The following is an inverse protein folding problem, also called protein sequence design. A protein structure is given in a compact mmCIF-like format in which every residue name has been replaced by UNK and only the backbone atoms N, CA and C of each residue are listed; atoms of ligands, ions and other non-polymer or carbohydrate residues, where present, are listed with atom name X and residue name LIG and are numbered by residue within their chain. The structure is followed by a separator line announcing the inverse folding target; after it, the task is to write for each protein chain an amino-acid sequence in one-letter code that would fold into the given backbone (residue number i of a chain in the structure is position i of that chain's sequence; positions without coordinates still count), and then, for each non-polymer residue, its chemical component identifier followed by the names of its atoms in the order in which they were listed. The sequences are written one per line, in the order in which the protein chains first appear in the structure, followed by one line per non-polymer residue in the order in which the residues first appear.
data_IF_743604954888
#
_entry.id   IF_743604954888
#
_cell.length_a   1.000
_cell.length_b   1.000
_cell.length_c   1.000
_cell.angle_alpha   90.00
_cell.angle_beta   90.00
_cell.angle_gamma   90.00
#
_symmetry.space_group_name_H-M   'P 1'
#
loop_
_entity.id
_entity.type
_entity.pdbx_description
1 polymer ?
#
# COMPACT_ATOMS: atom_id res chain seq x y z
N UNK A 1 1.17 4.47 13.49
CA UNK A 1 1.53 5.79 13.50
C UNK A 1 1.41 6.65 12.19
N UNK A 2 1.17 7.85 12.11
CA UNK A 2 0.81 8.08 10.26
C UNK A 2 2.76 8.53 9.96
N UNK A 3 3.17 8.46 9.10
CA UNK A 3 4.80 8.52 8.37
C UNK A 3 4.69 9.36 7.09
N UNK A 4 5.38 10.06 6.50
CA UNK A 4 5.96 10.67 5.25
C UNK A 4 6.32 9.79 4.52
N UNK A 5 5.87 8.80 3.30
CA UNK A 5 7.01 8.28 2.27
C UNK A 5 8.33 8.61 2.31
N UNK A 6 8.05 9.86 1.65
CA UNK A 6 9.57 10.56 1.54
C UNK A 6 10.29 10.64 2.60
N UNK A 7 9.98 10.46 3.90
CA UNK A 7 10.83 11.15 5.01
C UNK A 7 11.15 9.48 5.81
N UNK A 8 10.78 8.25 5.37
CA UNK A 8 11.41 7.19 5.58
C UNK A 8 12.51 6.85 4.69
N UNK A 9 12.46 7.40 3.06
CA UNK A 9 13.83 7.24 2.48
C UNK A 9 15.27 7.61 2.62
N UNK A 10 15.69 6.77 2.77
CA UNK A 10 17.11 6.77 3.33
C UNK A 10 17.61 6.36 4.69
N UNK A 11 16.12 5.94 5.46
CA UNK A 11 16.19 5.21 6.71
C UNK A 11 17.31 3.62 6.25
N UNK A 12 17.82 3.53 7.23
CA UNK A 12 18.89 2.41 7.60
C UNK A 12 17.89 0.95 7.87
N UNK A 13 18.07 0.07 7.29
CA UNK A 13 17.32 -1.24 7.44
C UNK A 13 17.86 -2.54 7.97
N UNK A 14 17.94 -2.33 9.52
CA UNK A 14 18.50 -3.30 10.54
C UNK A 14 18.04 -4.85 10.39
N UNK A 15 18.64 -5.55 9.62
CA UNK A 15 18.01 -6.86 9.53
C UNK A 15 18.99 -7.76 11.13
N UNK A 16 18.46 -9.25 11.15
CA UNK A 16 18.71 -9.40 12.65
C UNK A 16 20.53 -10.18 12.53
N UNK A 17 21.15 -9.94 11.61
CA UNK A 17 22.50 -10.18 11.41
C UNK A 17 23.18 -8.90 10.80
N UNK A 18 22.60 -7.76 10.61
CA UNK A 18 23.34 -6.42 10.83
C UNK A 18 23.08 -6.01 9.27
N UNK A 19 23.40 -4.44 8.88
CA UNK A 19 22.89 -3.68 8.70
C UNK A 19 22.39 -4.24 6.48
N UNK A 20 20.61 -3.95 5.90
CA UNK A 20 20.93 -4.89 5.20
C UNK A 20 21.22 -3.29 3.70
N UNK A 21 20.70 -2.41 4.36
CA UNK A 21 20.96 -1.14 3.40
C UNK A 21 20.08 0.08 3.64
N UNK A 22 19.60 0.66 2.60
CA UNK A 22 18.31 1.32 2.86
C UNK A 22 16.87 1.44 1.92
N UNK A 23 15.97 2.16 2.79
CA UNK A 23 14.91 2.62 2.20
C UNK A 23 15.06 3.25 1.02
N UNK A 24 14.78 2.99 -0.60
CA UNK A 24 14.68 3.79 -1.60
C UNK A 24 13.63 4.04 -1.78
N UNK A 25 12.10 2.93 -1.69
CA UNK A 25 11.27 3.18 -2.32
C UNK A 25 10.15 2.69 -1.62
N UNK A 26 8.45 2.68 -1.91
CA UNK A 26 7.43 1.70 -1.88
C UNK A 26 6.97 1.35 -2.67
N UNK A 27 6.35 0.03 -2.98
CA UNK A 27 5.56 -0.01 -3.84
C UNK A 27 4.36 -0.48 -2.88
N UNK A 28 3.20 0.48 -3.85
CA UNK A 28 1.81 -0.37 -3.22
C UNK A 28 0.74 -0.88 -4.33
N UNK A 29 0.29 -1.40 -3.72
CA UNK A 29 -1.38 -1.90 -4.43
C UNK A 29 -2.68 -0.69 -4.56
N UNK A 30 -2.61 -0.17 -5.80
CA UNK A 30 -3.13 0.46 -6.10
C UNK A 30 -5.08 0.70 -6.26
N UNK A 31 -5.40 -0.57 -5.77
CA UNK A 31 -6.85 -1.17 -5.45
C UNK A 31 -6.89 -1.24 -3.84
N UNK A 32 -6.20 -1.44 -3.30
CA UNK A 32 -6.25 -1.25 -1.80
C UNK A 32 -5.59 0.11 -1.09
N UNK A 33 -4.61 0.82 -1.96
CA UNK A 33 -3.94 1.56 -1.48
C UNK A 33 -3.20 1.33 -0.06
N UNK A 34 -2.46 0.38 -0.20
CA UNK A 34 -1.66 -0.44 1.05
C UNK A 34 -0.16 -0.57 0.63
N UNK A 35 0.57 -0.65 1.22
CA UNK A 35 2.74 -0.32 0.53
C UNK A 35 2.47 -2.25 0.84
N UNK A 36 2.90 -2.71 0.05
CA UNK A 36 3.18 -4.41 -0.30
C UNK A 36 4.56 -4.46 0.14
N UNK A 37 5.65 -3.45 -0.82
CA UNK A 37 7.25 -3.75 -0.53
C UNK A 37 8.04 -2.08 -0.22
N UNK A 38 8.61 -2.85 0.47
CA UNK A 38 9.49 -1.70 0.83
C UNK A 38 10.83 -2.11 -0.45
N UNK A 39 11.33 -1.03 -1.22
CA UNK A 39 12.38 -1.60 -2.03
C UNK A 39 13.71 -0.99 -1.12
N UNK A 40 14.26 -1.97 -1.11
CA UNK A 40 16.08 -1.45 -0.17
C UNK A 40 17.15 -1.82 -0.99
N UNK A 41 17.84 -0.80 -1.19
CA UNK A 41 19.41 0.11 -1.93
C UNK A 41 19.92 -0.83 -0.73
N UNK A 42 20.58 -1.56 -1.31
CA UNK A 42 21.74 -2.34 -0.49
C UNK A 42 22.89 -2.01 -0.67
N UNK A 43 23.49 -1.08 -1.57
CA UNK A 43 24.58 -0.74 -1.85
C UNK A 43 25.81 -1.55 -2.25
N UNK A 44 26.92 -2.31 -2.14
CA UNK A 44 28.06 -3.46 -2.51
C UNK A 44 27.73 -4.21 -2.54
N UNK A 45 26.96 -4.97 -1.04
CA UNK A 45 26.91 -6.56 -0.72
C UNK A 45 26.14 -7.22 -1.28
N UNK A 46 25.12 -6.73 -1.97
CA UNK A 46 24.25 -7.38 -3.14
C UNK A 46 23.80 -6.58 -4.51
N UNK A 47 25.27 -6.32 -5.11
CA UNK A 47 24.70 -5.51 -6.41
C UNK A 47 24.04 -6.54 -7.44
N UNK A 48 23.46 -5.73 -8.15
CA UNK A 48 22.55 -6.08 -9.80
C UNK A 48 20.96 -6.74 -9.15
N UNK A 49 20.47 -6.25 -8.04
CA UNK A 49 19.11 -6.94 -8.06
C UNK A 49 18.49 -5.70 -6.79
N UNK A 50 17.37 -5.60 -7.20
CA UNK A 50 16.40 -4.86 -6.21
C UNK A 50 15.85 -5.95 -5.33
N UNK A 51 16.04 -5.40 -3.75
CA UNK A 51 15.58 -6.34 -2.64
C UNK A 51 14.39 -5.53 -2.65
N UNK A 52 13.17 -6.36 -2.85
CA UNK A 52 11.69 -6.07 -2.33
C UNK A 52 11.93 -6.93 -0.59
N UNK A 53 11.25 -6.18 0.27
CA UNK A 53 11.15 -6.50 1.78
C UNK A 53 9.26 -6.48 2.17
N UNK A 54 8.66 -7.27 2.31
CA UNK A 54 7.54 -7.23 2.31
C UNK A 54 7.25 -6.67 4.18
N UNK A 55 6.14 -5.99 4.28
CA UNK A 55 5.88 -5.40 5.34
C UNK A 55 5.58 -6.50 6.27
N UNK A 56 5.47 -8.03 5.96
CA UNK A 56 5.51 -8.93 7.17
C UNK A 56 6.61 -8.62 8.04
N UNK A 57 7.84 -8.84 7.35
CA UNK A 57 9.43 -8.76 7.94
C UNK A 57 9.45 -7.45 8.76
N UNK A 58 8.57 -6.23 8.31
CA UNK A 58 9.07 -5.11 8.56
C UNK A 58 9.21 -4.84 10.24
N UNK A 59 9.67 -4.47 11.02
CA UNK A 59 9.61 -4.17 12.35
C UNK A 59 9.34 -2.81 13.14
N UNK A 60 9.68 -1.95 13.68
CA UNK A 60 9.67 -1.01 14.75
C UNK A 60 10.27 0.03 13.41
N UNK A 61 9.53 0.88 12.96
CA UNK A 61 9.98 2.65 12.78
C UNK A 61 10.59 3.49 13.77
N UNK A 62 11.98 3.67 13.79
CA UNK A 62 12.85 4.27 15.02
C UNK A 62 12.91 5.88 14.47
N UNK A 63 12.50 6.96 14.31
CA UNK A 63 12.74 8.36 14.49
C UNK A 63 13.59 8.58 14.66
N UNK A 64 13.83 8.69 15.83
CA UNK A 64 15.35 9.21 16.73
C UNK A 64 16.26 8.57 15.76
N UNK A 65 16.50 7.11 15.45
CA UNK A 65 17.79 6.67 15.02
C UNK A 65 18.31 6.32 13.48
N UNK A 66 16.99 6.76 12.83
CA UNK A 66 16.68 6.65 11.38
C UNK A 66 16.70 5.63 11.01
N UNK A 67 15.93 4.79 11.76
CA UNK A 67 16.23 2.81 11.01
C UNK A 67 14.80 2.46 11.14
N UNK A 68 14.30 1.27 10.19
CA UNK A 68 13.57 0.30 10.44
C UNK A 68 14.43 -0.91 11.00
N UNK A 69 13.42 -1.48 11.89
CA UNK A 69 14.36 -3.55 12.17
C UNK A 69 13.91 -4.21 10.58
N UNK A 70 14.02 -5.16 11.06
CA UNK A 70 13.58 -5.46 9.53
C UNK A 70 14.10 -7.41 10.12
N UNK A 71 13.11 -8.66 10.14
CA UNK A 71 13.01 -9.64 11.00
C UNK A 71 13.15 -10.74 10.06
N UNK A 72 14.97 -10.36 9.17
CA UNK A 72 15.47 -11.30 7.98
C UNK A 72 16.63 -11.05 8.46
N UNK A 73 17.38 -12.18 7.77
CA UNK A 73 19.08 -12.32 8.04
C UNK A 73 19.26 -12.15 6.67
N UNK A 74 20.50 -11.05 6.19
CA UNK A 74 21.22 -11.41 5.23
C UNK A 74 21.31 -12.39 4.34
N UNK A 75 21.61 -13.65 4.46
CA UNK A 75 20.88 -14.68 3.73
C UNK A 75 19.72 -15.08 3.53
N UNK A 76 18.74 -15.28 4.10
CA UNK A 76 17.22 -15.16 3.96
C UNK A 76 17.01 -14.38 2.36
N UNK A 77 17.67 -13.18 2.28
CA UNK A 77 17.34 -12.03 1.48
C UNK A 77 18.00 -12.55 0.39
N UNK A 78 19.64 -12.92 0.65
CA UNK A 78 20.29 -13.75 -0.54
C UNK A 78 19.88 -14.64 -1.67
N UNK A 79 18.91 -16.09 -0.66
CA UNK A 79 18.37 -16.98 -1.12
C UNK A 79 16.94 -16.73 -1.52
N UNK A 80 16.27 -15.57 -1.87
CA UNK A 80 15.23 -15.35 -2.06
C UNK A 80 14.83 -15.09 -3.49
N UNK A 81 13.27 -15.56 -4.14
CA UNK A 81 13.51 -15.08 -5.18
C UNK A 81 13.82 -13.78 -5.66
N UNK A 82 14.56 -13.70 -6.95
CA UNK A 82 15.25 -12.79 -7.49
C UNK A 82 13.92 -11.73 -8.50
N UNK A 83 13.76 -10.30 -8.56
CA UNK A 83 13.34 -9.58 -9.34
C UNK A 83 14.07 -9.30 -10.28
N UNK A 84 13.56 -9.11 -11.56
CA UNK A 84 14.29 -8.90 -12.87
C UNK A 84 13.71 -7.52 -12.81
N UNK A 85 14.79 -6.74 -12.88
CA UNK A 85 15.01 -5.15 -12.59
C UNK A 85 14.14 -4.36 -13.85
N UNK A 86 14.10 -4.75 -14.95
CA UNK A 86 13.21 -4.61 -15.73
C UNK A 86 11.65 -4.59 -16.02
N UNK A 87 11.57 -5.11 -15.56
CA UNK A 87 9.46 -6.06 -15.28
C UNK A 87 9.08 -5.42 -14.31
N UNK A 88 7.53 -4.78 -14.41
CA UNK A 88 6.93 -4.98 -12.95
C UNK A 88 6.78 -6.49 -12.89
N UNK A 89 6.22 -6.52 -11.44
CA UNK A 89 6.19 -7.50 -10.24
C UNK A 89 5.30 -8.38 -10.58
N UNK A 90 5.46 -9.56 -11.20
CA UNK A 90 4.22 -10.48 -11.42
C UNK A 90 3.80 -11.29 -10.48
N UNK A 91 2.90 -11.59 -10.51
CA UNK A 91 2.26 -12.40 -9.43
C UNK A 91 2.91 -13.80 -9.25
N UNK A 92 2.99 -14.52 -9.98
CA UNK A 92 3.73 -15.21 -10.01
C UNK A 92 5.44 -15.39 -9.34
N UNK A 93 5.59 -14.12 -9.26
CA UNK A 93 6.86 -13.71 -8.44
C UNK A 93 6.63 -13.68 -6.76
N UNK A 94 5.65 -12.92 -6.73
CA UNK A 94 4.80 -12.78 -5.81
C UNK A 94 4.43 -14.03 -5.02
N UNK A 95 3.74 -14.93 -5.16
CA UNK A 95 3.69 -16.17 -4.91
C UNK A 95 4.86 -16.76 -4.65
N UNK A 96 6.06 -17.06 -5.86
CA UNK A 96 6.92 -17.84 -5.42
C UNK A 96 7.79 -17.05 -4.46
N UNK A 97 7.93 -15.89 -3.86
CA UNK A 97 8.55 -14.88 -2.64
C UNK A 97 7.72 -14.90 -1.45
N UNK A 98 6.29 -15.13 -1.58
CA UNK A 98 5.59 -15.20 -0.14
C UNK A 98 5.72 -16.48 -0.11
N UNK A 99 6.00 -17.87 -0.63
CA UNK A 99 5.88 -19.40 -0.38
C UNK A 99 7.81 -19.38 0.33
N UNK A 100 8.74 -19.21 -0.59
CA UNK A 100 9.84 -18.65 0.14
C UNK A 100 9.84 -18.25 1.34
N UNK A 101 8.98 -17.28 1.92
CA UNK A 101 9.51 -16.72 3.53
C UNK A 101 8.17 -17.12 4.05
N UNK A 102 7.10 -18.25 3.51
CA UNK A 102 5.88 -18.73 4.67
C UNK A 102 4.89 -17.68 4.97
N UNK A 103 4.89 -16.57 4.46
CA UNK A 103 3.75 -15.30 4.63
C UNK A 103 2.70 -15.92 3.70
N UNK A 104 1.42 -15.57 4.06
CA UNK A 104 0.43 -15.18 4.10
C UNK A 104 0.36 -14.78 2.86
N UNK A 105 -0.50 -14.99 2.01
CA UNK A 105 -0.56 -14.22 0.26
C UNK A 105 -1.80 -12.70 0.79
N UNK A 106 -1.64 -11.62 0.55
CA UNK A 106 -2.22 -10.79 0.58
C UNK A 106 -3.50 -10.65 0.14
N UNK A 107 -3.52 -11.28 -1.08
CA UNK A 107 -4.76 -11.38 -2.35
C UNK A 107 -5.73 -12.31 -1.88
N UNK A 108 -5.78 -13.13 -1.25
CA UNK A 108 -6.25 -14.65 -0.64
C UNK A 108 -7.52 -13.81 -0.09
N UNK A 109 -7.80 -12.96 0.38
CA UNK A 109 -8.89 -12.76 1.50
C UNK A 109 -9.77 -11.39 0.67
N UNK A 110 -10.88 -10.79 1.85
CA UNK A 110 -11.70 -9.37 1.89
C UNK A 110 -10.61 -8.20 3.07
N UNK A 111 -9.71 -9.01 2.91
CA UNK A 111 -8.88 -7.65 3.90
C UNK A 111 -8.08 -6.90 2.96
N UNK A 112 -7.28 -6.05 3.73
CA UNK A 112 -5.90 -5.39 3.09
C UNK A 112 -5.07 -6.30 3.17
N UNK A 113 -4.95 -7.45 3.86
CA UNK A 113 -3.54 -7.87 3.97
C UNK A 113 -4.45 -9.93 4.01
N UNK A 114 -4.99 -9.79 3.48
CA UNK A 114 -5.44 -11.20 2.56
C UNK A 114 -6.75 -11.45 3.76
N UNK A 115 -6.86 -12.22 4.63
CA UNK A 115 -7.47 -12.87 5.86
C UNK A 115 -7.47 -11.67 7.13
N UNK A 116 -6.71 -10.83 6.97
CA UNK A 116 -6.07 -9.39 8.48
C UNK A 116 -6.45 -8.28 7.89
N UNK A 117 -6.19 -7.87 8.51
CA UNK A 117 -6.18 -6.37 8.55
C UNK A 117 -4.91 -5.57 8.48
N UNK A 118 -3.84 -5.92 9.14
CA UNK A 118 -2.65 -5.88 9.67
C UNK A 118 -1.62 -7.11 8.74
N UNK A 119 -0.36 -6.59 8.54
CA UNK A 119 0.70 -7.62 8.36
C UNK A 119 0.70 -8.43 9.37
N UNK A 120 0.12 -9.72 9.20
CA UNK A 120 0.73 -10.54 10.84
C UNK A 120 1.73 -11.93 10.08
N UNK A 121 2.69 -11.59 10.92
CA UNK A 121 3.87 -13.11 10.69
C UNK A 121 3.41 -14.03 11.35
N UNK A 122 2.65 -14.18 12.56
CA UNK A 122 3.08 -15.40 13.75
C UNK A 122 1.97 -16.40 12.88
N UNK A 123 1.22 -16.64 11.59
CA UNK A 123 0.51 -17.27 11.55
C UNK A 123 1.19 -18.79 10.98
N UNK A 124 1.21 -19.48 12.01
CA UNK A 124 1.33 -21.31 11.65
C UNK A 124 0.26 -22.22 10.68
N UNK A 125 0.59 -22.24 9.67
CA UNK A 125 -0.30 -23.20 8.55
C UNK A 125 -0.77 -22.83 7.85
N UNK A 126 -0.44 -21.62 6.80
CA UNK A 126 -0.52 -21.30 5.75
C UNK A 126 -0.70 -21.94 4.15
N UNK A 127 0.45 -23.24 4.33
CA UNK A 127 0.51 -24.21 3.36
C UNK A 127 -0.37 -24.98 2.74
N UNK A 128 -2.00 -24.61 2.58
CA UNK A 128 -3.02 -25.46 2.31
C UNK A 128 -3.32 -24.21 1.22
N UNK A 129 -3.33 -23.13 1.08
CA UNK A 129 -4.12 -22.37 -0.06
C UNK A 129 -3.49 -21.82 -1.12
N UNK A 130 -3.00 -23.00 -1.55
CA UNK A 130 -2.08 -22.66 -2.71
C UNK A 130 -2.96 -23.01 -4.05
N UNK A 131 -3.68 -22.43 -5.08
CA UNK A 131 -3.68 -22.31 -6.61
C UNK A 131 -4.45 -21.01 -6.94
N UNK A 132 -3.76 -19.79 -7.69
CA UNK A 132 -4.68 -19.71 -8.74
C UNK A 132 -3.47 -18.84 -9.40
N UNK A 133 -3.33 -18.36 -11.07
CA UNK A 133 -3.26 -17.12 -11.53
C UNK A 133 -1.59 -16.57 -12.05
N UNK A 134 -0.81 -17.49 -13.13
CA UNK A 134 0.17 -16.67 -13.34
C UNK A 134 -0.38 -15.32 -14.10
N UNK A 135 -0.61 -14.04 -13.70
CA UNK A 135 -0.98 -13.27 -14.35
C UNK A 135 0.42 -11.61 -13.44
N UNK A 136 0.50 -11.28 -14.15
CA UNK A 136 1.11 -9.88 -14.31
C UNK A 136 0.57 -9.28 -12.67
N UNK A 137 0.63 -7.87 -11.89
CA UNK A 137 0.17 -7.52 -10.93
C UNK A 137 0.18 -6.75 -11.50
N UNK A 138 -0.83 -6.14 -12.28
CA UNK A 138 -1.49 -4.31 -12.78
C UNK A 138 -1.02 -3.69 -11.86
N UNK A 139 -1.54 -4.40 -10.67
CA UNK A 139 -2.41 -3.13 -9.52
C UNK A 139 -0.73 -2.88 -7.77
N UNK A 140 0.29 -3.17 -8.72
CA UNK A 140 1.43 -2.66 -8.01
C UNK A 140 2.34 -1.46 -8.93
N UNK A 141 2.33 -0.41 -8.02
CA UNK A 141 2.82 0.97 -8.38
C UNK A 141 3.77 1.60 -7.22
N UNK A 142 4.80 1.97 -8.06
CA UNK A 142 6.37 2.95 -7.50
C UNK A 142 5.20 3.76 -6.61
N UNK A 143 5.92 4.46 -5.26
CA UNK A 143 5.70 5.58 -4.73
C UNK A 143 6.31 7.17 -5.92
N UNK A 144 7.40 6.26 -6.39
CA UNK A 144 8.63 7.56 -6.84
C UNK A 144 7.48 7.37 -8.42
N UNK A 145 7.11 6.83 -9.07
CA UNK A 145 6.66 6.68 -10.15
C UNK A 145 5.17 8.14 -10.20
N UNK A 146 4.70 7.50 -9.15
CA UNK A 146 3.21 8.59 -8.72
C UNK A 146 3.45 9.73 -8.31
N UNK A 147 4.31 9.58 -7.37
CA UNK A 147 4.57 11.41 -7.28
C UNK A 147 4.66 12.25 -8.74
N UNK A 148 4.27 13.57 -8.00
CA UNK A 148 3.90 14.23 -9.61
C UNK A 148 2.73 13.92 -10.64
N UNK A 149 2.06 12.72 -10.38
CA UNK A 149 0.90 12.71 -11.15
C UNK A 149 -0.03 13.45 -10.90
N UNK A 150 -0.86 14.39 -11.73
CA UNK A 150 -1.75 15.55 -11.68
C UNK A 150 -3.18 14.86 -11.16
N UNK A 151 -3.37 15.90 -10.09
CA UNK A 151 -4.83 15.62 -9.19
C UNK A 151 -5.56 16.34 -10.24
N UNK A 152 -6.94 15.66 -10.57
CA UNK A 152 -8.45 16.53 -11.24
C UNK A 152 -9.32 16.35 -10.19
N UNK A 153 -10.16 17.64 -9.95
CA UNK A 153 -10.83 17.31 -9.38
C UNK A 153 -12.36 16.81 -10.31
N UNK A 154 -13.15 16.99 -9.94
CA UNK A 154 -14.81 16.57 -11.00
C UNK A 154 -14.50 18.01 -12.00
N UNK A 155 -14.61 19.54 -11.87
CA UNK A 155 -14.52 20.63 -12.22
C UNK A 155 -12.91 21.24 -12.63
N UNK A 156 -11.89 20.59 -12.60
CA UNK A 156 -10.74 20.66 -13.28
C UNK A 156 -9.31 20.05 -12.34
N UNK A 157 -8.42 20.84 -12.98
CA UNK A 157 -7.16 20.24 -12.20
C UNK A 157 -6.92 21.27 -11.11
N UNK A 158 -6.23 20.74 -9.88
CA UNK A 158 -5.62 21.30 -8.69
C UNK A 158 -4.59 21.55 -8.02
N UNK A 159 -3.57 20.09 -9.27
CA UNK A 159 -2.32 19.98 -8.59
C UNK A 159 -1.40 19.03 -8.77
N UNK A 160 -0.30 18.34 -8.15
CA UNK A 160 0.46 17.46 -8.03
C UNK A 160 0.06 16.57 -7.09
N UNK A 161 0.38 15.17 -7.15
CA UNK A 161 0.99 14.50 -5.55
C UNK A 161 2.30 14.74 -5.69
N UNK A 162 2.51 15.13 -4.24
CA UNK A 162 4.18 15.65 -3.45
C UNK A 162 4.57 14.58 -3.16
N UNK A 163 3.71 13.62 -2.07
CA UNK A 163 4.33 12.56 -1.40
C UNK A 163 2.87 11.81 -0.71
N UNK A 164 3.33 11.05 0.21
CA UNK A 164 2.41 10.11 0.34
C UNK A 164 2.54 10.10 2.01
N UNK A 165 1.13 9.87 2.92
CA UNK A 165 0.99 9.75 4.49
C UNK A 165 0.64 7.92 4.75
N UNK A 166 1.55 7.16 4.81
CA UNK A 166 1.85 5.87 5.29
C UNK A 166 1.22 5.53 7.05
N UNK A 167 0.39 4.98 7.26
CA UNK A 167 0.43 4.05 8.54
C UNK A 167 1.45 2.75 8.66
N UNK A 168 2.04 3.28 9.70
CA UNK A 168 3.03 2.36 9.57
C UNK A 168 2.69 0.80 10.79
N UNK A 169 1.50 0.90 10.99
CA UNK A 169 0.69 -0.44 11.50
C UNK A 169 -0.13 -1.51 10.14
N UNK A 170 -0.49 -0.65 9.55
CA UNK A 170 -1.65 -1.37 8.58
C UNK A 170 -0.30 -1.07 7.17
N UNK A 171 0.54 -0.67 7.30
CA UNK A 171 0.79 -0.01 5.82
C UNK A 171 -0.09 0.23 5.08
N UNK A 172 -0.94 0.74 5.14
CA UNK A 172 -1.95 1.41 4.25
C UNK A 172 -1.40 2.90 3.75
N UNK A 173 -1.75 3.48 2.86
CA UNK A 173 -1.59 4.80 2.38
C UNK A 173 -2.87 5.75 2.70
N UNK A 174 -2.88 6.10 3.74
CA UNK A 174 -4.13 7.11 4.55
C UNK A 174 -4.14 8.62 3.76
N UNK A 175 -3.38 9.61 3.21
CA UNK A 175 -3.28 10.41 2.65
C UNK A 175 -2.40 10.43 1.21
N UNK A 176 -3.16 11.38 0.59
CA UNK A 176 -1.89 12.09 -0.90
C UNK A 176 -1.94 13.33 -0.30
N UNK A 177 -0.48 13.51 -0.16
CA UNK A 177 0.10 15.30 -0.43
C UNK A 177 0.09 15.82 -1.38
N UNK A 178 -0.84 17.00 -2.15
CA UNK A 178 -1.31 17.32 -3.20
C UNK A 178 -0.39 19.08 -2.57
N UNK A 179 0.76 19.02 -4.05
CA UNK A 179 0.70 20.30 -3.62
C UNK A 179 0.15 21.08 -4.96
N UNK A 180 -0.96 22.40 -4.63
CA UNK A 180 -1.64 22.81 -5.54
C UNK A 180 -1.11 24.37 -5.65
N UNK A 181 0.37 24.29 -6.31
CA UNK A 181 0.88 25.22 -6.96
C UNK A 181 0.34 25.93 -8.11
N UNK A 182 -0.08 25.67 -8.67
CA UNK A 182 -0.96 25.40 -9.99
C UNK A 182 -1.80 26.33 -10.30
N UNK A 183 -2.43 26.07 -8.85
CA UNK A 183 -4.09 27.01 -8.79
C UNK A 183 -4.22 27.66 -7.73
N UNK A 184 -3.64 27.28 -6.61
CA UNK A 184 -3.67 27.60 -5.25
C UNK A 184 -2.21 27.94 -4.69
N UNK A 185 -1.15 29.07 -5.07
CA UNK A 185 0.07 28.87 -4.50
C UNK A 185 0.75 28.59 -3.34
N UNK A 186 1.71 27.77 -2.67
CA UNK A 186 1.98 27.94 -1.26
C UNK A 186 0.91 27.19 -0.80
N UNK A 187 -0.22 26.55 -1.12
CA UNK A 187 -1.23 25.50 -0.11
C UNK A 187 -0.85 24.15 -0.60
N UNK A 188 -0.75 23.18 0.60
CA UNK A 188 -0.72 21.79 0.44
C UNK A 188 -1.87 21.55 0.92
N UNK A 189 -2.40 20.26 0.62
CA UNK A 189 -3.85 19.72 1.16
C UNK A 189 -3.83 18.02 1.27
N UNK A 190 -4.11 17.42 2.29
CA UNK A 190 -4.42 16.15 2.41
C UNK A 190 -5.58 15.57 1.65
N UNK A 191 -5.45 14.31 0.71
CA UNK A 191 -6.66 14.26 0.09
C UNK A 191 -6.56 12.00 0.34
N UNK A 192 -7.50 11.91 0.58
CA UNK A 192 -7.70 10.71 1.09
C UNK A 192 -7.82 9.75 -0.36
N UNK A 193 -7.07 8.63 -0.22
CA UNK A 193 -7.46 7.34 -1.90
C UNK A 193 -8.99 6.98 -1.73
N UNK A 194 -9.32 7.32 -0.54
CA UNK A 194 -10.70 6.69 -0.92
C UNK A 194 -11.85 7.69 -1.59
N UNK A 195 -11.20 8.50 -1.26
CA UNK A 195 -12.22 9.93 -2.31
C UNK A 195 -11.66 9.87 -3.90
N UNK A 196 -10.13 8.81 -4.30
CA UNK A 196 -9.74 8.99 -5.97
C UNK A 196 -11.22 7.85 -6.33
N UNK A 197 -11.73 8.39 -7.64
CA UNK A 197 -12.89 7.84 -8.12
C UNK A 197 -11.92 7.17 -9.29
N UNK A 198 -10.80 7.72 -10.46
CA UNK A 198 -10.29 6.92 -11.28
C UNK A 198 -9.00 7.09 -11.15
N UNK A 199 -7.92 6.03 -11.76
CA UNK A 199 -6.50 6.50 -11.63
C UNK A 199 -6.68 6.70 -13.33
N UNK A 200 -5.64 7.53 -14.06
CA UNK A 200 -5.07 7.08 -15.31
C UNK A 200 -3.88 6.93 -15.47
N UNK A 201 -3.02 5.93 -15.50
CA UNK A 201 -1.31 5.47 -15.13
C UNK A 201 -1.16 6.05 -16.44
N UNK A 202 -1.35 6.22 -17.46
CA UNK A 202 -0.94 6.30 -19.16
C UNK A 202 -1.02 7.64 -18.88
N UNK A 203 -2.19 8.80 -18.64
CA UNK A 203 -1.81 10.04 -18.66
C UNK A 203 -1.00 10.67 -17.40
N UNK A 204 -1.31 9.60 -16.48
CA UNK A 204 -0.22 10.37 -15.06
C UNK A 204 -0.91 11.18 -14.25
N UNK A 205 -2.45 10.29 -14.17
CA UNK A 205 -3.54 11.78 -13.63
C UNK A 205 -4.64 10.77 -12.97
N UNK A 206 -4.66 11.39 -11.72
CA UNK A 206 -5.99 11.03 -10.32
C UNK A 206 -7.17 11.93 -10.49
N UNK A 207 -8.14 11.19 -10.40
CA UNK A 207 -9.29 11.58 -10.78
C UNK A 207 -9.68 11.37 -9.32
N UNK A 208 -10.49 12.81 -8.60
CA UNK A 208 -11.24 12.74 -7.22
C UNK A 208 -12.62 13.12 -7.42
N UNK A 209 -13.42 12.76 -6.51
CA UNK A 209 -14.54 12.65 -6.63
C UNK A 209 -15.17 14.06 -5.76
N UNK A 210 -14.21 15.23 -5.70
CA UNK A 210 -14.72 16.61 -4.68
C UNK A 210 -14.28 17.73 -5.94
N UNK A 211 -14.83 18.97 -5.42
CA UNK A 211 -14.85 19.97 -6.29
C UNK A 211 -13.76 20.81 -5.97
N UNK A 212 -13.45 21.87 -6.88
CA UNK A 212 -11.99 22.29 -6.91
C UNK A 212 -12.18 23.37 -5.42
N UNK A 213 -13.43 23.84 -5.40
CA UNK A 213 -13.65 24.85 -4.40
C UNK A 213 -13.82 24.31 -2.60
N UNK A 214 -14.13 22.79 -2.77
CA UNK A 214 -14.16 22.37 -1.46
C UNK A 214 -12.48 22.36 -1.13
N UNK A 215 -11.88 21.86 -2.31
CA UNK A 215 -10.31 21.48 -1.95
C UNK A 215 -9.47 22.70 -1.64
N UNK A 216 -10.21 23.70 -2.09
CA UNK A 216 -9.84 24.57 -1.95
C UNK A 216 -9.76 25.79 -0.48
N UNK A 217 -10.55 25.51 0.22
CA UNK A 217 -11.27 25.74 1.20
C UNK A 217 -10.54 24.72 2.93
N UNK A 218 -10.36 23.22 2.13
CA UNK A 218 -9.88 22.02 3.29
C UNK A 218 -8.74 22.85 3.53
N UNK A 219 -9.05 22.61 5.20
CA UNK A 219 -7.71 22.60 6.19
C UNK A 219 -6.83 22.60 5.40
N UNK A 220 -5.41 23.59 5.84
CA UNK A 220 -4.09 23.32 5.31
C UNK A 220 -3.42 22.60 5.70
N UNK A 221 -2.41 21.79 5.14
CA UNK A 221 -1.41 21.05 6.01
C UNK A 221 0.06 21.27 5.54
N UNK A 222 0.41 21.44 6.40
CA UNK A 222 1.80 21.73 7.03
C UNK A 222 3.19 20.77 7.23
N UNK A 223 3.76 20.31 5.90
CA UNK A 223 4.87 19.58 5.81
C UNK A 223 5.21 19.17 6.83
N UNK A 224 5.70 20.20 7.84
CA UNK A 224 6.74 19.49 8.57
C UNK A 224 6.09 19.24 10.48
N UNK A 225 5.03 18.73 10.00
CA UNK A 225 3.85 18.04 11.10
C UNK A 225 3.09 16.88 10.76
N UNK A 226 3.37 15.86 11.14
CA UNK A 226 2.32 14.44 10.63
C UNK A 226 0.85 15.07 11.26
N UNK A 227 0.10 14.63 10.57
CA UNK A 227 -1.35 14.90 11.07
C UNK A 227 -2.03 14.12 11.95
N UNK A 228 -2.44 15.22 13.22
CA UNK A 228 -2.97 14.82 14.34
C UNK A 228 -4.48 14.22 13.79
N UNK A 229 -4.98 13.12 14.71
CA UNK A 229 -6.37 13.02 14.62
C UNK A 229 -7.65 14.22 15.09
N UNK A 230 -7.02 15.28 15.38
CA UNK A 230 -7.51 16.36 15.63
C UNK A 230 -7.98 17.04 13.68
N UNK A 231 -6.84 16.85 13.90
CA UNK A 231 -6.70 17.63 12.19
C UNK A 231 -7.44 16.56 11.29
N UNK A 232 -7.41 15.43 11.32
CA UNK A 232 -7.98 14.41 10.43
C UNK A 232 -9.33 14.22 10.72
N UNK A 233 -9.78 14.75 11.79
CA UNK A 233 -11.62 14.83 12.24
C UNK A 233 -11.59 16.27 11.52
N UNK A 234 -10.87 16.82 11.54
CA UNK A 234 -11.68 18.47 11.47
C UNK A 234 -11.57 18.08 9.28
N UNK A 235 -10.24 17.50 8.87
CA UNK A 235 -10.42 17.47 7.47
C UNK A 235 -11.55 16.45 6.87
N UNK A 236 -11.65 15.24 7.32
CA UNK A 236 -12.74 14.36 7.03
C UNK A 236 -14.73 14.99 7.04
N UNK A 237 -14.43 16.07 8.17
CA UNK A 237 -15.62 16.90 8.80
C UNK A 237 -16.18 17.64 7.55
N UNK A 238 -14.96 18.41 6.79
CA UNK A 238 -15.12 19.44 6.04
C UNK A 238 -15.39 18.72 4.64
N UNK A 239 -14.71 17.37 4.24
CA UNK A 239 -15.07 16.98 2.93
C UNK A 239 -16.33 16.29 3.29
N UNK A 240 -17.35 16.45 4.38
CA UNK A 240 -18.17 15.59 4.63
C UNK A 240 -18.52 13.85 4.80
N UNK A 241 -16.86 13.28 4.42
CA UNK A 241 -16.68 11.93 4.43
C UNK A 241 -16.29 11.23 6.10
N UNK A 242 -16.89 10.06 6.24
CA UNK A 242 -16.62 9.36 7.16
C UNK A 242 -15.07 8.99 7.04
N UNK A 243 -14.22 9.07 8.59
CA UNK A 243 -12.71 8.31 8.76
C UNK A 243 -12.67 7.39 9.03
N UNK A 244 -11.89 7.21 8.23
CA UNK A 244 -11.16 5.66 7.96
C UNK A 244 -10.93 4.55 9.44
N UNK A 245 -11.05 5.09 10.73
CA UNK A 245 -10.97 4.65 11.73
C UNK A 245 -12.77 4.39 12.04
N UNK A 246 -13.57 5.20 11.83
CA UNK A 246 -15.56 4.76 11.74
C UNK A 246 -15.45 3.51 10.71
N UNK A 247 -14.99 3.08 9.94
CA UNK A 247 -15.32 1.63 9.16
C UNK A 247 -15.20 0.39 10.31
N UNK A 248 -16.43 -0.32 10.71
CA UNK A 248 -16.03 -1.77 11.62
C UNK A 248 -15.06 -2.25 10.30
N UNK A 249 -14.46 -3.26 11.33
CA UNK A 249 -13.55 -3.67 10.73
C UNK A 249 -14.44 -4.79 9.85
N UNK A 250 -14.19 -5.69 8.56
CA UNK A 250 -15.16 -6.74 8.47
C UNK A 250 -15.02 -7.71 9.15
N UNK A 251 -16.73 -8.24 9.14
CA UNK A 251 -16.74 -9.12 10.12
C UNK A 251 -16.32 -10.55 9.85
N UNK A 252 -15.54 -11.24 10.24
CA UNK A 252 -14.96 -12.15 9.70
C UNK A 252 -16.13 -13.26 9.81
N UNK A 253 -17.16 -13.22 10.06
CA UNK A 253 -18.02 -13.92 10.11
C UNK A 253 -19.48 -14.35 9.47
N UNK A 254 -19.37 -13.28 8.48
CA UNK A 254 -20.59 -12.82 6.95
C UNK A 254 -20.13 -14.01 5.97
N UNK A 255 -18.96 -14.43 5.53
CA UNK A 255 -19.12 -15.24 4.79
C UNK A 255 -19.28 -16.83 4.37
N UNK A 256 -19.89 -17.28 5.70
CA UNK A 256 -20.50 -18.52 5.89
C UNK A 256 -21.72 -18.68 5.08
N UNK A 257 -22.73 -17.97 4.21
CA UNK A 257 -23.75 -18.05 3.33
C UNK A 257 -23.91 -18.00 2.13
N UNK A 258 -22.74 -18.38 1.50
CA UNK A 258 -22.58 -18.74 -0.23
C UNK A 258 -23.20 -20.73 0.04
N UNK A 259 -24.66 -20.46 0.26
CA UNK A 259 -25.61 -21.46 0.00
C UNK A 259 -25.18 -21.51 -1.31
N UNK A 260 -24.97 -23.00 -2.19
CA UNK A 260 -25.90 -23.40 -3.09
C UNK A 260 -26.80 -23.06 -3.60
N UNK A 261 -26.76 -22.73 -4.74
CA UNK A 261 -28.15 -22.41 -5.63
C UNK A 261 -27.61 -22.96 -6.78
N UNK A 262 -28.19 -24.35 -7.46
CA UNK A 262 -28.36 -24.67 -8.37
C UNK A 262 -27.53 -26.07 -8.67
N UNK A 263 -28.04 -27.42 -8.31
CA UNK A 263 -27.51 -28.56 -8.46
C UNK A 263 -28.66 -28.78 -9.71
N UNK A 264 -28.40 -29.24 -11.15
CA UNK A 264 -29.41 -29.37 -11.52
C UNK A 264 -30.06 -31.22 -11.25
N UNK A 265 -31.20 -31.47 -11.08
CA UNK A 265 -31.71 -32.43 -11.26
C UNK A 265 -31.98 -33.37 -12.23
N UNK A 266 -31.20 -33.72 -12.41
CA UNK A 266 -30.59 -35.00 -13.31
C UNK A 266 -32.38 -36.55 -13.19
N UNK A 267 -33.32 -35.95 -13.81
CA UNK A 267 -34.24 -36.95 -13.83
C UNK A 267 -33.58 -38.27 -14.74
N UNK A 268 -33.89 -39.18 -13.71
CA UNK A 268 -33.64 -40.90 -14.14
C UNK A 268 -34.90 -40.96 -14.76
N UNK A 269 -34.82 -40.97 -16.18
CA UNK A 269 -36.09 -41.87 -16.69
C UNK A 269 -35.26 -42.96 -16.84
N UNK A 270 -36.59 -44.56 -16.71
CA UNK A 270 -36.26 -45.38 -16.70
C UNK A 270 -36.98 -45.89 -18.66
N UNK A 271 -36.16 -46.34 -19.58
CA UNK A 271 -36.50 -47.54 -19.72
C UNK A 271 -35.30 -48.20 -20.73
#
# INVERSE_FOLDING_TARGET
MLNHAKALQGYKLEGRDGEIGKVDEFYFDDQYWVVRYLVADTGNWFTGRQVLISPYALGEVNFSKHNITIGLTKKQIEESPSLDTDLPVSRQFESDYYDHYGWPRYWTGSNMWGMFSTPNSNVENWKKITQLNKAWDPHLRSTNKVSGYGIHAEDGEIGHIKDFIIDDTTWAIRYLIVDTQNWWPGKQVLISPEWVEQVSWEEKKVVVNLMRETIKLAPEYIEDALPTRIYEIGLHQHYHRPGYWDKPEPDVHEHSSWRTHGEPTVALTNF
#
